data_IF_504942227645
#
_entry.id   IF_504942227645
#
_cell.length_a   1.000
_cell.length_b   1.000
_cell.length_c   1.000
_cell.angle_alpha   90.00
_cell.angle_beta   90.00
_cell.angle_gamma   90.00
#
_symmetry.space_group_name_H-M   'P 1'
#
loop_
_entity.id
_entity.type
_entity.pdbx_description
1 polymer ?
#
# COMPACT_ATOMS: atom_id res chain seq x y z
N UNK A 1 1.97 -22.25 -14.46
CA UNK A 1 0.63 -21.50 -15.19
C UNK A 1 0.79 -19.96 -14.37
N UNK A 2 1.08 -18.77 -14.64
CA UNK A 2 0.61 -17.45 -14.31
C UNK A 2 0.40 -16.26 -15.06
N UNK A 3 -0.88 -16.67 -16.19
CA UNK A 3 -1.36 -15.75 -16.90
C UNK A 3 -2.54 -15.65 -16.24
N UNK A 4 -3.22 -15.90 -15.30
CA UNK A 4 -5.14 -15.60 -14.92
C UNK A 4 -4.79 -14.40 -13.64
N UNK A 5 -3.90 -14.50 -12.82
CA UNK A 5 -3.69 -13.18 -11.99
C UNK A 5 -3.45 -11.98 -12.48
N UNK A 6 -2.59 -11.82 -13.40
CA UNK A 6 -1.89 -11.16 -13.65
C UNK A 6 -2.29 -10.27 -15.23
N UNK A 7 -3.89 -10.67 -15.57
CA UNK A 7 -4.73 -10.18 -16.11
C UNK A 7 -6.19 -9.40 -15.17
N UNK A 8 -6.09 -9.62 -13.98
CA UNK A 8 -7.46 -9.14 -13.23
C UNK A 8 -6.74 -7.54 -12.99
N UNK A 9 -5.39 -7.48 -12.61
CA UNK A 9 -4.98 -6.05 -11.77
C UNK A 9 -5.26 -5.17 -13.26
N UNK A 10 -5.22 -5.43 -14.49
CA UNK A 10 -4.57 -4.79 -15.59
C UNK A 10 -6.34 -4.43 -15.81
N UNK A 11 -7.06 -5.42 -15.86
CA UNK A 11 -8.55 -5.07 -15.96
C UNK A 11 -9.08 -4.47 -14.89
N UNK A 12 -8.80 -4.05 -13.78
CA UNK A 12 -8.90 -3.44 -12.57
C UNK A 12 -8.88 -1.54 -13.20
N UNK A 13 -7.40 -1.74 -13.70
CA UNK A 13 -6.88 -0.24 -13.98
C UNK A 13 -7.73 0.04 -15.02
N UNK A 14 -7.95 -0.81 -16.24
CA UNK A 14 -8.87 -0.27 -17.39
C UNK A 14 -10.06 -0.07 -16.95
N UNK A 15 -11.01 -0.67 -16.13
CA UNK A 15 -12.47 -0.38 -15.55
C UNK A 15 -11.96 1.04 -15.14
N UNK A 16 -10.98 1.14 -14.08
CA UNK A 16 -11.11 2.49 -13.20
C UNK A 16 -10.94 3.71 -13.84
N UNK A 17 -10.37 3.46 -14.91
CA UNK A 17 -9.72 4.51 -16.26
C UNK A 17 -11.17 4.78 -17.34
N UNK A 18 -11.87 4.08 -17.02
CA UNK A 18 -13.56 4.44 -17.68
C UNK A 18 -14.58 5.18 -16.50
N UNK A 19 -14.19 4.95 -15.18
CA UNK A 19 -15.18 5.55 -14.73
C UNK A 19 -14.74 7.02 -14.41
N UNK A 20 -15.84 7.87 -14.98
CA UNK A 20 -15.47 9.22 -14.77
C UNK A 20 -14.82 9.92 -13.63
N UNK A 21 -14.03 10.44 -13.02
CA UNK A 21 -13.67 11.01 -12.09
C UNK A 21 -14.57 11.31 -11.01
N UNK A 22 -15.91 11.88 -11.44
CA UNK A 22 -16.80 12.52 -10.29
C UNK A 22 -17.21 11.56 -9.63
N UNK A 23 -16.99 10.03 -10.27
CA UNK A 23 -17.86 9.13 -9.63
C UNK A 23 -16.80 7.81 -9.15
N UNK A 24 -15.67 8.37 -8.84
CA UNK A 24 -14.83 7.42 -8.24
C UNK A 24 -14.89 7.65 -6.31
N UNK A 25 -15.14 7.18 -5.85
CA UNK A 25 -14.95 7.44 -4.29
C UNK A 25 -13.29 6.42 -4.04
N UNK A 26 -13.72 6.72 -2.46
CA UNK A 26 -12.43 5.99 -1.98
C UNK A 26 -12.13 4.91 -1.98
N UNK A 27 -13.51 3.91 -2.07
CA UNK A 27 -13.21 2.36 -2.24
C UNK A 27 -12.94 1.98 -3.28
N UNK A 28 -13.09 2.86 -4.65
CA UNK A 28 -12.93 2.78 -6.14
C UNK A 28 -11.43 2.40 -5.88
N UNK A 29 -10.80 3.66 -5.42
CA UNK A 29 -9.58 3.97 -5.00
C UNK A 29 -8.63 3.04 -4.61
N UNK A 30 -9.02 2.71 -3.36
CA UNK A 30 -8.51 1.29 -2.70
C UNK A 30 -8.46 -0.04 -3.34
N UNK A 31 -9.22 -0.44 -4.00
CA UNK A 31 -9.55 -1.41 -4.54
C UNK A 31 -8.65 -1.67 -5.59
N UNK A 32 -8.63 -0.72 -6.59
CA UNK A 32 -7.46 -0.46 -7.99
C UNK A 32 -5.98 -0.49 -7.32
N UNK A 33 -5.36 0.27 -6.41
CA UNK A 33 -4.40 0.31 -5.70
C UNK A 33 -3.96 -1.44 -5.05
N UNK A 34 -4.76 -1.93 -4.34
CA UNK A 34 -4.91 -3.18 -3.86
C UNK A 34 -4.35 -4.65 -5.41
N UNK A 35 -5.47 -4.05 -6.05
CA UNK A 35 -5.50 -4.67 -7.16
C UNK A 35 -3.18 -4.36 -7.95
N UNK A 36 -3.32 -3.14 -7.89
CA UNK A 36 -1.71 -3.43 -8.55
C UNK A 36 -0.58 -3.57 -7.67
N UNK A 37 -1.09 -4.23 -6.23
CA UNK A 37 -0.02 -4.70 -5.67
C UNK A 37 1.45 -6.06 -6.28
N UNK A 38 0.79 -6.67 -7.50
CA UNK A 38 1.70 -7.04 -8.07
C UNK A 38 3.04 -6.19 -8.67
N UNK A 39 3.42 -6.78 -8.69
CA UNK A 39 5.64 -6.03 -9.37
C UNK A 39 5.29 -5.33 -11.10
N UNK A 40 4.63 -6.16 -11.37
CA UNK A 40 4.22 -5.36 -13.25
C UNK A 40 3.45 -3.73 -13.31
N UNK A 41 2.50 -3.70 -11.53
CA UNK A 41 1.62 -2.99 -11.92
C UNK A 41 1.71 -1.97 -10.64
N UNK A 42 2.63 -1.71 -10.31
CA UNK A 42 3.30 -0.40 -8.94
C UNK A 42 3.25 0.80 -9.91
N UNK A 43 4.04 0.82 -11.25
CA UNK A 43 4.06 2.28 -11.53
C UNK A 43 2.39 2.70 -11.96
N UNK A 44 1.72 2.30 -12.32
CA UNK A 44 0.13 2.15 -12.54
C UNK A 44 -0.29 2.62 -10.98
N UNK A 45 0.27 1.97 -10.01
CA UNK A 45 -0.19 2.23 -8.35
C UNK A 45 0.42 3.74 -8.59
N UNK A 46 1.18 4.35 -8.59
CA UNK A 46 1.93 5.57 -8.33
C UNK A 46 1.36 6.31 -8.83
N UNK A 47 0.91 6.21 -10.31
CA UNK A 47 0.21 7.11 -11.57
C UNK A 47 -1.33 7.81 -10.74
N UNK A 48 -2.16 6.29 -10.37
CA UNK A 48 -3.43 6.38 -9.47
C UNK A 48 -3.41 7.13 -8.26
N UNK A 49 -2.38 7.06 -7.24
CA UNK A 49 -1.81 7.27 -6.23
C UNK A 49 -1.84 8.68 -6.58
N UNK A 50 -0.78 9.49 -6.93
CA UNK A 50 -0.72 10.66 -7.32
C UNK A 50 -1.36 11.72 -7.51
N UNK A 51 -2.27 10.80 -8.24
CA UNK A 51 -3.27 11.45 -8.70
C UNK A 51 -4.93 11.67 -8.06
N UNK A 52 -4.45 10.94 -6.94
CA UNK A 52 -5.77 11.59 -6.20
C UNK A 52 -5.67 12.93 -4.67
N UNK A 53 -6.95 13.83 -5.16
CA UNK A 53 -6.72 15.14 -4.34
C UNK A 53 -6.10 15.12 -3.07
N UNK A 54 -7.36 13.92 -2.44
CA UNK A 54 -7.66 14.19 -0.69
C UNK A 54 -6.97 12.62 -0.48
N UNK A 55 -6.45 11.98 0.03
CA UNK A 55 -5.61 10.56 0.34
C UNK A 55 -6.04 10.66 2.08
N UNK A 56 -6.77 9.66 1.83
CA UNK A 56 -7.21 9.26 3.77
C UNK A 56 -6.13 7.98 3.68
N UNK A 57 -6.21 7.82 5.06
CA UNK A 57 -5.07 6.52 6.27
C UNK A 57 -5.71 5.66 5.08
N UNK A 58 -6.83 4.92 4.34
CA UNK A 58 -6.97 4.31 3.55
C UNK A 58 -6.51 3.84 2.25
N UNK A 59 -6.26 4.83 1.74
CA UNK A 59 -5.34 5.23 0.43
C UNK A 59 -4.00 4.93 0.65
N UNK A 60 -3.65 5.85 1.78
CA UNK A 60 -2.51 5.83 2.31
C UNK A 60 -1.48 3.86 2.45
N UNK A 61 -2.73 3.18 3.34
CA UNK A 61 -2.47 1.85 3.84
C UNK A 61 -2.63 1.15 2.57
N UNK A 62 -3.11 1.02 1.25
CA UNK A 62 -3.27 0.33 0.32
C UNK A 62 -1.90 0.61 -0.59
N UNK A 63 -1.58 2.06 -0.46
CA UNK A 63 -0.71 2.52 -1.61
C UNK A 63 0.58 1.39 -0.84
N UNK A 64 0.66 1.85 0.59
CA UNK A 64 1.71 1.17 1.11
C UNK A 64 2.19 -0.63 1.11
N UNK A 65 0.61 -0.68 1.22
CA UNK A 65 0.46 -2.13 1.12
C UNK A 65 0.96 -3.03 0.03
N UNK A 66 0.86 -2.54 -1.52
CA UNK A 66 1.20 -2.34 -2.69
C UNK A 66 2.73 -2.59 -3.01
N UNK A 67 3.47 -0.95 -2.17
CA UNK A 67 4.60 -1.15 -2.30
C UNK A 67 5.23 -2.22 -1.67
N UNK A 68 4.65 -2.88 -0.33
CA UNK A 68 5.33 -3.84 0.23
C UNK A 68 5.19 -5.09 -0.18
N UNK A 69 4.05 -5.18 -0.81
CA UNK A 69 3.97 -6.49 -1.43
C UNK A 69 4.58 -7.14 -2.58
N UNK A 70 4.88 -5.82 -3.76
CA UNK A 70 6.08 -5.44 -4.92
C UNK A 70 7.47 -5.35 -4.26
N UNK A 71 7.69 -5.29 -2.54
CA UNK A 71 8.93 -5.05 -2.19
C UNK A 71 10.03 -3.96 -2.42
N UNK A 72 9.12 -2.96 -2.73
CA UNK A 72 9.52 -1.56 -2.41
C UNK A 72 9.12 -1.31 -1.31
N UNK A 73 10.47 -1.70 -0.35
CA UNK A 73 9.83 -0.97 0.63
C UNK A 73 10.80 0.08 1.21
N UNK A 74 11.97 0.49 0.22
CA UNK A 74 12.44 2.00 1.14
C UNK A 74 11.20 2.95 0.81
N UNK A 75 10.70 2.97 -0.53
CA UNK A 75 9.49 3.67 -0.69
C UNK A 75 8.60 3.68 -0.08
N UNK A 76 7.68 2.64 0.37
CA UNK A 76 6.37 2.51 1.64
C UNK A 76 7.49 2.79 2.97
N UNK A 77 8.48 2.72 3.68
CA UNK A 77 9.04 3.86 4.24
C UNK A 77 9.01 4.94 4.69
N UNK A 78 8.88 5.66 3.09
CA UNK A 78 8.88 7.40 2.96
C UNK A 78 7.78 7.65 3.37
N UNK A 79 6.97 6.73 2.23
CA UNK A 79 5.51 7.12 2.59
C UNK A 79 4.86 6.66 3.80
N UNK A 80 5.34 6.33 4.58
CA UNK A 80 4.61 6.31 6.39
C UNK A 80 5.33 7.52 6.91
N UNK A 81 7.01 8.14 6.27
CA UNK A 81 6.84 9.03 6.99
C UNK A 81 6.42 10.61 6.45
N UNK A 82 6.07 10.53 5.39
CA UNK A 82 4.85 11.03 4.60
C UNK A 82 4.14 10.96 5.48
N UNK A 83 3.14 10.08 5.72
CA UNK A 83 2.22 9.99 6.03
C UNK A 83 1.93 10.39 7.48
N UNK A 84 2.79 10.17 8.35
CA UNK A 84 3.57 10.47 10.13
C UNK A 84 3.52 12.54 9.58
N UNK A 85 3.96 13.07 8.82
CA UNK A 85 4.19 14.36 8.59
C UNK A 85 2.66 14.84 8.99
N UNK A 86 1.32 14.41 9.02
CA UNK A 86 0.09 14.96 8.75
C UNK A 86 -0.85 14.27 9.32
N UNK A 87 -0.11 12.97 9.88
CA UNK A 87 -1.51 11.86 10.39
C UNK A 87 -0.92 11.35 11.53
N UNK A 88 -1.54 10.95 12.63
CA UNK A 88 -1.26 9.86 13.84
C UNK A 88 -0.94 8.71 13.18
N UNK A 89 0.02 8.11 13.39
CA UNK A 89 0.57 6.57 13.06
C UNK A 89 -0.62 5.62 13.67
N UNK A 90 -0.60 4.60 12.20
CA UNK A 90 -2.05 3.76 12.32
C UNK A 90 -1.41 2.72 12.17
N UNK A 91 -1.89 1.65 13.09
CA UNK A 91 -1.36 0.22 13.00
C UNK A 91 -1.27 -0.77 11.53
N UNK A 92 -2.29 -0.37 10.41
CA UNK A 92 -2.45 -0.95 9.58
C UNK A 92 -1.33 -0.52 8.37
N UNK A 93 -0.99 0.62 8.70
CA UNK A 93 0.65 1.21 7.17
C UNK A 93 1.69 0.22 7.92
N UNK A 94 2.46 -0.08 9.32
CA UNK A 94 2.91 -0.79 9.70
C UNK A 94 2.20 -2.31 9.75
N UNK A 95 1.90 -2.73 9.88
CA UNK A 95 1.36 -4.06 9.18
C UNK A 95 1.71 -4.60 7.76
N UNK A 96 1.29 -3.73 6.76
CA UNK A 96 1.73 -3.85 5.51
C UNK A 96 3.12 -4.58 5.06
N UNK A 97 4.17 -2.90 5.56
CA UNK A 97 5.59 -3.26 5.67
C UNK A 97 6.18 -4.29 6.21
N UNK A 98 5.58 -4.80 7.47
CA UNK A 98 6.26 -5.99 8.32
C UNK A 98 5.92 -6.86 7.69
N UNK A 99 4.58 -7.65 6.72
CA UNK A 99 4.07 -8.27 6.21
C UNK A 99 4.59 -8.54 4.78
N UNK A 100 5.05 -7.52 3.98
CA UNK A 100 6.17 -7.64 2.94
C UNK A 100 7.30 -7.56 3.37
N UNK A 101 7.76 -7.61 4.56
CA UNK A 101 9.27 -7.76 4.70
C UNK A 101 9.02 -8.84 4.98
N UNK A 102 8.54 -9.58 5.57
CA UNK A 102 8.19 -11.16 6.43
C UNK A 102 8.46 -12.30 4.80
N UNK A 103 7.27 -12.00 4.06
CA UNK A 103 7.48 -13.11 2.88
C UNK A 103 9.14 -12.84 2.15
N UNK A 104 9.43 -11.83 1.87
CA UNK A 104 11.06 -11.36 1.31
C UNK A 104 11.84 -12.24 2.24
N UNK A 105 11.56 -12.60 3.35
CA UNK A 105 12.69 -13.43 4.69
C UNK A 105 13.39 -11.81 4.53
N UNK A 106 13.32 -10.57 4.69
CA UNK A 106 13.97 -9.69 5.15
C UNK A 106 13.87 -9.13 6.47
N UNK A 107 14.42 -10.10 7.54
CA UNK A 107 14.42 -10.08 8.81
C UNK A 107 14.75 -8.89 9.47
N UNK A 108 15.82 -7.81 8.83
CA UNK A 108 16.32 -6.90 9.46
C UNK A 108 15.65 -5.81 9.39
N UNK A 109 14.50 -5.60 8.18
CA UNK A 109 13.37 -4.66 7.97
C UNK A 109 12.42 -4.82 9.03
N UNK A 110 12.02 -6.30 9.18
CA UNK A 110 10.75 -6.87 9.95
C UNK A 110 10.98 -6.37 11.26
N UNK A 111 12.44 -7.22 11.73
CA UNK A 111 12.74 -6.38 13.31
C UNK A 111 12.35 -4.58 13.36
N UNK A 112 13.04 -3.95 12.71
CA UNK A 112 13.08 -2.65 12.53
C UNK A 112 11.50 -2.20 12.48
N UNK A 113 10.48 -2.69 11.76
CA UNK A 113 9.41 -2.67 12.00
C UNK A 113 8.87 -2.65 13.27
N UNK A 114 8.46 -4.13 13.66
CA UNK A 114 8.04 -4.45 14.92
C UNK A 114 8.87 -3.56 16.22
N UNK A 115 9.58 -3.52 16.38
CA UNK A 115 10.60 -2.45 17.42
C UNK A 115 9.79 -1.33 17.55
N UNK A 116 9.47 -0.59 16.30
CA UNK A 116 8.78 0.33 16.08
C UNK A 116 7.40 0.53 16.13
N UNK A 117 6.88 -0.48 15.99
CA UNK A 117 5.38 -0.68 16.23
C UNK A 117 5.29 -1.02 17.82
N UNK A 118 6.05 -1.84 18.61
CA UNK A 118 5.81 -1.83 19.97
C UNK A 118 6.19 -0.17 20.67
N UNK A 119 6.96 0.64 20.43
CA UNK A 119 7.07 1.79 20.91
C UNK A 119 5.61 3.19 20.54
N UNK A 120 5.30 3.08 18.82
CA UNK A 120 4.25 3.78 18.43
C UNK A 120 2.78 3.05 19.56
N UNK A 121 2.86 1.98 19.90
CA UNK A 121 1.50 1.23 20.25
C UNK A 121 1.81 -0.27 21.36
N UNK A 122 2.67 0.75 22.42
CA UNK A 122 2.75 -0.05 23.77
C UNK A 122 1.32 -1.06 24.34
N UNK A 123 -0.02 -0.67 23.59
CA UNK A 123 -1.10 -1.46 24.44
C UNK A 123 -1.43 -2.39 23.14
N UNK A 124 -0.55 -2.80 22.10
CA UNK A 124 -1.00 -3.98 21.32
C UNK A 124 -0.04 -5.05 22.00
N UNK A 125 -0.80 -6.11 22.34
CA UNK A 125 -0.21 -7.43 21.86
C UNK A 125 -0.14 -8.22 21.31
N UNK A 126 1.22 -7.75 20.67
CA UNK A 126 1.62 -8.45 19.59
C UNK A 126 2.28 -10.54 19.60
#
# INVERSE_FOLDING_TARGET
NCYGLNGQGNQAIELYRKIPKKFIDEVTHVCVLNACSHPGLVDEARTIFLNIETKTNKIYTAMIDCLSRASFFEEAQKLINEFEHDHSPIIPIYMSLLSGARNEKNSHLSQQVFDRMKILFPEVGY
#
